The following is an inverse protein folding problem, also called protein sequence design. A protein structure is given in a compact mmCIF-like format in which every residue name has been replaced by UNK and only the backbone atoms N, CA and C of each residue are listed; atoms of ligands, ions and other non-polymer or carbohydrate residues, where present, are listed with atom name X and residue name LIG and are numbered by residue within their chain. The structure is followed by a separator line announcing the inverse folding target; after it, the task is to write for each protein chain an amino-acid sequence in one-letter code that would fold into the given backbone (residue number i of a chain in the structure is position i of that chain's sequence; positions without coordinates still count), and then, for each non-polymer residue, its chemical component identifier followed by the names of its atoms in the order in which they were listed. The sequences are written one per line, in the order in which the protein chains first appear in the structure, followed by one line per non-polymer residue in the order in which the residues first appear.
data_IF_594855755685
#
_entry.id   IF_594855755685
#
_cell.length_a   1.000
_cell.length_b   1.000
_cell.length_c   1.000
_cell.angle_alpha   90.00
_cell.angle_beta   90.00
_cell.angle_gamma   90.00
#
_symmetry.space_group_name_H-M   'P 1'
#
loop_
_entity.id
_entity.type
_entity.pdbx_description
1 polymer ?
#
# COMPACT_ATOMS: atom_id res chain seq x y z
N UNK A 1 7.06 -10.08 -12.69
CA UNK A 1 6.28 -8.72 -13.31
C UNK A 1 7.15 -7.51 -14.02
N UNK A 2 6.84 -6.80 -14.69
CA UNK A 2 7.39 -6.01 -15.60
C UNK A 2 6.85 -4.67 -14.34
N UNK A 3 7.54 -4.16 -13.44
CA UNK A 3 7.24 -2.82 -12.62
C UNK A 3 6.53 -1.71 -13.52
N UNK A 4 6.96 -1.76 -14.64
CA UNK A 4 6.90 -0.54 -15.64
C UNK A 4 5.75 -0.80 -16.43
N UNK A 5 5.10 -2.19 -16.37
CA UNK A 5 3.82 -1.53 -16.71
C UNK A 5 3.01 -1.95 -15.89
N UNK A 6 2.79 -2.03 -14.47
CA UNK A 6 1.69 -2.13 -13.94
C UNK A 6 1.75 -0.64 -12.75
N UNK A 7 3.13 0.29 -12.95
CA UNK A 7 2.86 1.53 -12.81
C UNK A 7 1.75 2.31 -13.81
N UNK A 8 2.37 2.34 -15.23
CA UNK A 8 1.14 2.61 -16.28
C UNK A 8 -0.30 2.38 -16.21
N UNK A 9 -0.59 1.42 -15.34
CA UNK A 9 -1.50 0.76 -15.04
C UNK A 9 -2.41 1.58 -14.68
N UNK A 10 -1.79 1.54 -13.27
CA UNK A 10 -1.97 2.29 -11.94
C UNK A 10 -2.36 3.97 -11.91
N UNK A 11 -1.77 4.42 -13.13
CA UNK A 11 -1.43 6.21 -13.88
C UNK A 11 -3.00 5.75 -14.51
N UNK A 12 -3.23 5.38 -15.57
CA UNK A 12 -4.46 4.78 -16.68
C UNK A 12 -5.84 4.79 -15.51
N UNK A 13 -5.84 4.41 -14.71
CA UNK A 13 -6.69 4.56 -13.53
C UNK A 13 -7.15 5.63 -13.09
N UNK A 14 -6.15 5.71 -12.33
CA UNK A 14 -6.21 7.36 -11.85
C UNK A 14 -6.98 8.64 -13.35
N UNK A 15 -6.21 8.53 -14.47
CA UNK A 15 -6.67 9.46 -15.24
C UNK A 15 -7.70 8.96 -15.69
N UNK A 16 -8.44 8.29 -15.68
CA UNK A 16 -9.85 7.51 -15.82
C UNK A 16 -10.54 8.02 -15.18
N UNK A 17 -10.47 8.74 -13.93
CA UNK A 17 -11.14 9.28 -12.89
C UNK A 17 -11.82 8.11 -11.69
N UNK A 18 -10.70 7.11 -11.61
CA UNK A 18 -10.70 5.65 -10.72
C UNK A 18 -10.31 6.63 -9.03
N UNK A 19 -11.22 6.07 -7.85
CA UNK A 19 -10.96 6.66 -6.87
C UNK A 19 -9.34 6.21 -6.26
N UNK A 20 -9.04 6.60 -4.98
CA UNK A 20 -8.04 6.27 -4.69
C UNK A 20 -7.55 4.83 -4.10
N UNK A 21 -8.85 4.41 -3.25
CA UNK A 21 -8.93 3.16 -2.57
C UNK A 21 -9.06 1.85 -4.11
N UNK A 22 -9.97 2.16 -4.89
CA UNK A 22 -9.10 1.14 -5.81
C UNK A 22 -8.43 0.31 -6.13
N UNK A 23 -7.43 2.07 -7.17
CA UNK A 23 -6.00 1.78 -7.22
C UNK A 23 -5.09 1.70 -5.90
N UNK A 24 -5.14 1.54 -4.85
CA UNK A 24 -4.37 1.05 -3.63
C UNK A 24 -4.28 -0.61 -3.95
N UNK A 25 -5.79 -1.21 -3.80
CA UNK A 25 -6.20 -2.01 -3.59
C UNK A 25 -5.66 -2.91 -4.57
N UNK A 26 -5.54 -2.77 -6.35
CA UNK A 26 -5.01 -3.14 -6.93
C UNK A 26 -3.74 -3.29 -7.07
N UNK A 27 -2.94 -2.04 -6.76
CA UNK A 27 -1.76 -2.53 -6.20
C UNK A 27 -1.15 -3.49 -5.53
N UNK A 28 -1.77 -3.37 -4.06
CA UNK A 28 -1.73 -4.20 -2.84
C UNK A 28 -1.60 -5.53 -3.31
N UNK A 29 -2.78 -6.23 -3.99
CA UNK A 29 -2.98 -7.23 -5.04
C UNK A 29 -2.23 -8.17 -5.89
N UNK A 30 -1.79 -7.17 -6.34
CA UNK A 30 -1.00 -7.64 -8.12
C UNK A 30 0.42 -7.36 -7.33
N UNK A 31 0.97 -7.15 -6.39
CA UNK A 31 1.98 -7.17 -5.95
C UNK A 31 2.43 -8.52 -4.89
N UNK A 32 1.01 -8.92 -4.71
CA UNK A 32 1.45 -10.20 -3.47
C UNK A 32 1.43 -11.14 -4.53
N UNK A 33 0.77 -10.93 -5.76
CA UNK A 33 0.68 -12.13 -6.76
C UNK A 33 1.73 -11.92 -7.27
N UNK A 34 2.93 -10.82 -7.30
CA UNK A 34 3.93 -11.15 -8.20
C UNK A 34 5.02 -12.00 -7.88
N UNK A 35 5.12 -12.49 -6.52
CA UNK A 35 6.55 -13.18 -5.51
C UNK A 35 5.74 -14.25 -5.06
N UNK A 36 6.08 -15.48 -4.90
CA UNK A 36 5.62 -16.51 -3.70
C UNK A 36 6.28 -16.23 -2.02
N UNK A 37 7.45 -15.41 -2.58
CA UNK A 37 8.29 -15.17 -0.93
C UNK A 37 7.26 -13.60 -0.33
N UNK A 38 6.45 -13.29 -0.90
CA UNK A 38 5.82 -12.09 0.00
C UNK A 38 4.56 -12.98 0.90
N UNK A 39 5.37 -12.71 2.49
CA UNK A 39 3.90 -13.61 3.10
C UNK A 39 2.79 -12.11 3.65
N UNK A 40 3.30 -11.08 3.32
CA UNK A 40 2.33 -9.86 3.53
C UNK A 40 2.74 -8.45 2.57
N UNK A 41 1.51 -8.07 2.09
CA UNK A 41 1.62 -7.13 1.84
C UNK A 41 0.71 -5.73 2.09
N UNK A 42 0.83 -4.79 2.27
CA UNK A 42 0.36 -3.37 2.56
C UNK A 42 0.87 -2.36 1.87
N UNK A 43 -0.12 -1.27 2.25
CA UNK A 43 0.06 0.31 2.33
C UNK A 43 -0.52 0.72 3.39
N UNK A 44 0.18 1.51 3.81
CA UNK A 44 -0.19 2.80 5.04
C UNK A 44 -0.43 4.11 4.61
N UNK A 45 -1.38 4.76 5.02
CA UNK A 45 -1.71 5.81 4.57
C UNK A 45 -1.00 7.31 5.62
N UNK A 46 -0.44 8.43 5.14
CA UNK A 46 -0.04 9.12 6.65
C UNK A 46 -1.42 9.47 6.60
N UNK A 47 -2.12 9.77 8.28
CA UNK A 47 -3.46 10.75 8.31
C UNK A 47 -2.87 11.88 8.47
N UNK A 48 -3.49 12.86 8.18
CA UNK A 48 -4.24 14.58 7.63
C UNK A 48 -3.31 15.05 9.16
N UNK A 49 -2.71 15.91 9.67
CA UNK A 49 -2.32 16.41 10.74
C UNK A 49 -2.38 15.78 12.29
N UNK A 50 -1.73 14.23 11.67
CA UNK A 50 -1.41 13.65 12.84
C UNK A 50 0.21 12.96 12.35
N UNK A 51 0.90 13.04 13.08
CA UNK A 51 2.36 12.31 12.88
C UNK A 51 2.28 10.33 12.51
N UNK A 52 1.47 10.07 12.21
CA UNK A 52 0.62 8.53 12.21
C UNK A 52 0.39 7.99 10.85
N UNK A 53 0.84 6.53 10.73
CA UNK A 53 0.69 5.90 9.64
C UNK A 53 -0.65 5.10 9.73
N UNK A 54 -1.38 4.76 8.61
CA UNK A 54 -2.66 4.21 8.56
C UNK A 54 -2.54 3.11 7.93
N UNK A 55 -3.42 1.70 8.72
CA UNK A 55 -3.15 0.60 7.40
C UNK A 55 -4.40 0.49 6.53
N UNK A 56 -4.40 0.74 5.36
CA UNK A 56 -5.40 0.94 4.30
C UNK A 56 -5.83 -0.50 3.73
N UNK A 57 -5.28 -0.75 2.45
CA UNK A 57 -5.61 -1.90 2.13
C UNK A 57 -3.98 -3.21 2.33
N UNK A 58 -4.38 -4.26 2.34
CA UNK A 58 -3.67 -5.27 2.73
C UNK A 58 -4.10 -6.73 2.39
N UNK A 59 -2.97 -7.79 2.26
CA UNK A 59 -3.13 -9.13 2.09
C UNK A 59 -2.33 -9.89 2.75
N UNK A 60 -2.96 -10.74 3.30
CA UNK A 60 -1.88 -11.83 4.66
C UNK A 60 -3.01 -11.25 5.71
N UNK A 61 -1.79 -12.41 6.67
CA UNK A 61 -2.59 -12.27 8.40
C UNK A 61 -2.63 -11.01 9.05
N UNK A 62 -3.52 -10.78 9.50
CA UNK A 62 -3.88 -9.36 10.58
C UNK A 62 -2.56 -9.24 10.86
N UNK A 63 -2.29 -7.76 11.08
CA UNK A 63 -1.17 -7.41 11.78
C UNK A 63 -2.04 -6.30 13.37
N UNK A 64 -1.04 -6.59 14.13
CA UNK A 64 -1.20 -5.75 15.58
C UNK A 64 -1.34 -4.42 15.48
N UNK A 65 -0.44 -3.62 13.92
CA UNK A 65 -0.06 -2.34 13.92
C UNK A 65 -1.33 -1.88 12.54
N UNK A 66 -2.10 -1.72 13.07
CA UNK A 66 -3.19 -1.18 12.58
C UNK A 66 -2.66 0.64 12.14
N UNK A 67 -2.16 1.20 13.46
CA UNK A 67 -1.03 2.17 13.23
C UNK A 67 0.04 2.42 13.57
N UNK A 68 0.80 3.40 13.23
CA UNK A 68 2.25 3.26 13.58
C UNK A 68 2.68 5.02 13.56
N UNK A 69 3.57 5.50 14.75
CA UNK A 69 3.95 6.65 14.97
C UNK A 69 4.83 7.38 13.85
N UNK A 70 4.94 7.73 13.23
CA UNK A 70 6.12 8.42 12.69
C UNK A 70 6.91 8.30 13.51
N UNK A 71 8.39 7.87 12.77
CA UNK A 71 9.68 7.23 13.00
C UNK A 71 9.59 6.26 13.58
N UNK A 72 8.39 5.25 14.01
CA UNK A 72 8.60 4.17 14.99
C UNK A 72 8.75 3.28 13.64
N UNK A 73 9.33 2.12 13.73
CA UNK A 73 9.51 0.80 13.13
C UNK A 73 9.74 1.13 11.91
N UNK A 74 9.89 0.24 11.06
CA UNK A 74 10.56 0.10 9.77
C UNK A 74 9.51 1.24 8.64
N UNK A 75 8.28 1.15 8.75
CA UNK A 75 7.17 1.81 7.91
C UNK A 75 7.69 3.11 8.69
N UNK A 76 7.32 3.33 10.07
CA UNK A 76 7.25 5.04 10.62
C UNK A 76 9.12 5.58 10.17
N UNK A 77 9.36 5.09 9.88
CA UNK A 77 10.91 5.54 9.53
C UNK A 77 11.37 5.98 8.12
N UNK A 78 10.15 5.45 7.56
CA UNK A 78 10.49 5.54 5.67
C UNK A 78 9.55 6.61 5.54
N UNK A 79 9.30 7.57 6.07
CA UNK A 79 8.37 8.88 5.89
C UNK A 79 9.27 9.81 5.24
#
# INVERSE_FOLDING_TARGET
MDTSTLVKELQGMRENGYLPDPILRKAVRTLEEADDRYNWVGIYLMRDNEDKLWLHNYVGEPTEHAEIEVGEGVCGTAV
#
